data_IF_495096341867
#
_entry.id   IF_495096341867
#
_cell.length_a   1.000
_cell.length_b   1.000
_cell.length_c   1.000
_cell.angle_alpha   90.00
_cell.angle_beta   90.00
_cell.angle_gamma   90.00
#
_symmetry.space_group_name_H-M   'P 1'
#
loop_
_entity.id
_entity.type
_entity.pdbx_description
1 polymer ?
#
# COMPACT_ATOMS: atom_id res chain seq x y z
N UNK A 1 0.58 7.56 6.01
CA UNK A 1 -0.75 8.60 7.03
C UNK A 1 -1.29 7.67 7.97
N UNK A 2 -1.73 6.25 7.95
CA UNK A 2 -2.10 5.66 9.43
C UNK A 2 -1.34 4.11 9.10
N UNK A 3 -1.10 3.81 10.42
CA UNK A 3 0.04 2.97 10.34
C UNK A 3 -0.51 2.19 12.24
N UNK A 4 -0.72 1.57 12.64
CA UNK A 4 -0.48 0.87 14.00
C UNK A 4 0.40 1.95 14.99
N UNK A 5 1.96 1.92 14.69
CA UNK A 5 2.66 2.75 15.57
C UNK A 5 2.96 4.00 14.82
N UNK A 6 3.19 5.48 15.58
CA UNK A 6 3.74 6.43 15.42
C UNK A 6 4.94 6.92 15.69
N UNK A 7 5.49 7.07 14.61
CA UNK A 7 6.85 7.36 14.71
C UNK A 7 7.59 9.22 14.64
N UNK A 8 6.79 9.75 14.57
CA UNK A 8 6.68 11.58 15.15
C UNK A 8 5.38 11.89 16.06
N UNK A 9 5.89 12.54 17.14
CA UNK A 9 4.52 12.99 18.13
C UNK A 9 3.83 13.99 17.66
N UNK A 10 2.26 13.85 18.31
CA UNK A 10 1.41 14.80 17.19
C UNK A 10 0.79 13.74 16.62
N UNK A 11 1.06 12.71 15.96
CA UNK A 11 0.22 12.02 14.61
C UNK A 11 -0.04 10.98 15.51
N UNK A 12 -1.60 10.15 15.47
CA UNK A 12 -2.48 9.30 16.07
C UNK A 12 -2.05 8.22 14.98
N UNK A 13 -1.94 7.36 16.05
CA UNK A 13 -1.86 5.80 15.44
C UNK A 13 -3.25 4.91 15.47
N UNK A 14 -3.24 3.82 14.55
CA UNK A 14 -4.64 2.97 14.87
C UNK A 14 -4.15 1.70 13.95
N UNK A 15 -4.98 0.34 14.48
CA UNK A 15 -4.97 -0.50 13.45
C UNK A 15 -5.26 -0.06 11.80
N UNK A 16 -4.42 -0.18 11.20
CA UNK A 16 -5.13 0.36 9.77
C UNK A 16 -4.06 1.02 8.97
N UNK A 17 -4.11 0.80 7.98
CA UNK A 17 -3.19 1.58 6.29
C UNK A 17 -3.83 2.10 5.85
N UNK A 18 -2.94 3.52 5.71
CA UNK A 18 -2.44 4.37 4.54
C UNK A 18 -1.51 4.99 4.52
N UNK A 19 -1.36 5.04 2.91
CA UNK A 19 0.06 5.80 2.59
C UNK A 19 -0.44 6.73 1.41
N UNK A 20 0.30 8.04 1.29
CA UNK A 20 0.30 8.93 0.75
C UNK A 20 1.79 8.18 -0.30
N UNK A 21 1.43 8.46 -1.71
CA UNK A 21 2.03 8.18 -3.02
C UNK A 21 2.12 10.06 -3.74
N UNK A 22 3.08 10.71 -3.39
CA UNK A 22 3.08 11.87 -3.45
C UNK A 22 4.41 12.11 -5.03
N UNK A 23 3.94 12.09 -6.45
CA UNK A 23 4.80 11.64 -7.29
C UNK A 23 4.29 12.54 -8.38
N UNK A 24 5.39 13.54 -9.32
CA UNK A 24 5.37 14.26 -9.95
C UNK A 24 3.43 14.03 -11.23
N UNK A 25 3.56 13.12 -11.37
CA UNK A 25 2.17 12.13 -11.88
C UNK A 25 1.01 12.05 -11.52
N UNK A 26 0.96 11.81 -10.18
CA UNK A 26 -0.06 11.43 -9.48
C UNK A 26 0.03 12.19 -7.61
N UNK A 27 -0.74 12.31 -7.31
CA UNK A 27 -1.05 12.10 -5.75
C UNK A 27 -1.89 11.46 -5.39
N UNK A 28 -1.87 10.71 -4.81
CA UNK A 28 -3.08 9.46 -3.98
C UNK A 28 -2.88 9.05 -3.10
N UNK A 29 -3.62 8.27 -2.50
CA UNK A 29 -3.60 7.25 -1.37
C UNK A 29 -3.62 5.76 -1.68
N UNK A 30 -2.73 5.06 -1.44
CA UNK A 30 -2.69 3.90 -1.31
C UNK A 30 -3.84 3.08 0.05
N UNK A 31 -4.69 2.55 0.54
CA UNK A 31 -5.74 2.40 1.47
C UNK A 31 -5.76 3.90 2.31
N UNK A 32 -6.69 3.59 3.14
CA UNK A 32 -7.20 5.31 3.83
C UNK A 32 -7.42 4.84 5.00
N UNK A 33 -6.95 3.50 5.89
CA UNK A 33 -7.18 3.51 7.18
C UNK A 33 -8.65 3.45 7.24
N UNK A 34 -8.95 2.97 8.94
CA UNK A 34 -10.72 2.55 9.51
C UNK A 34 -10.99 3.82 9.73
N UNK A 35 -10.83 4.93 9.76
CA UNK A 35 -11.86 6.05 9.73
C UNK A 35 -11.18 7.62 9.30
N UNK A 36 -11.99 8.16 8.81
CA UNK A 36 -12.09 9.86 8.16
C UNK A 36 -11.50 10.54 8.98
N UNK A 37 -11.77 10.56 10.41
CA UNK A 37 -11.53 11.56 11.28
C UNK A 37 -9.61 11.57 11.66
N UNK A 38 -9.66 9.92 11.78
CA UNK A 38 -7.99 9.56 12.27
C UNK A 38 -7.24 10.03 10.62
N UNK A 39 -7.80 10.22 9.64
CA UNK A 39 -7.14 10.63 8.63
C UNK A 39 -6.53 11.83 8.31
N UNK A 40 -7.45 12.55 8.48
CA UNK A 40 -7.77 14.00 8.66
C UNK A 40 -7.09 14.67 9.31
N UNK A 41 -7.16 14.43 10.84
CA UNK A 41 -6.22 14.69 11.46
C UNK A 41 -5.03 14.25 11.67
N UNK A 42 -4.37 13.27 10.66
CA UNK A 42 -3.02 12.68 10.38
C UNK A 42 -2.30 13.82 8.86
N UNK A 43 -3.23 14.28 7.79
CA UNK A 43 -2.95 14.94 7.15
C UNK A 43 -3.11 16.31 7.68
N UNK A 44 -3.52 17.05 8.60
CA UNK A 44 -3.92 18.18 8.92
C UNK A 44 -2.22 18.65 9.65
N UNK A 45 -1.78 17.58 10.51
CA UNK A 45 -0.72 17.36 11.35
C UNK A 45 0.90 17.35 10.40
N UNK A 46 0.48 16.75 9.59
CA UNK A 46 1.29 16.66 8.47
C UNK A 46 1.41 18.15 7.40
N UNK A 47 0.49 18.72 7.54
CA UNK A 47 0.80 20.00 6.41
C UNK A 47 0.12 19.65 5.25
N UNK A 48 -0.72 18.39 4.99
CA UNK A 48 -1.25 17.77 3.95
C UNK A 48 -2.56 17.97 3.62
N UNK A 49 -2.83 18.50 1.92
CA UNK A 49 -4.34 18.53 1.97
C UNK A 49 -4.99 17.56 1.12
N UNK A 50 -5.90 16.95 1.42
CA UNK A 50 -6.36 15.72 1.04
C UNK A 50 -7.62 16.19 -0.06
N UNK A 51 -7.41 17.87 -0.42
CA UNK A 51 -8.14 18.04 -1.33
C UNK A 51 -7.88 17.80 -2.58
N UNK A 52 -6.13 18.07 -2.83
CA UNK A 52 -4.97 17.97 -3.76
C UNK A 52 -5.16 16.29 -4.23
N UNK A 53 -5.65 15.21 -3.67
CA UNK A 53 -5.72 13.90 -3.97
C UNK A 53 -6.69 14.02 -5.61
N UNK A 54 -5.92 13.11 -6.45
CA UNK A 54 -6.66 12.97 -7.51
C UNK A 54 -7.02 11.23 -7.49
N UNK A 55 -6.31 10.60 -6.85
CA UNK A 55 -7.34 8.78 -7.01
C UNK A 55 -6.67 8.47 -5.33
N UNK A 56 -7.52 7.54 -5.24
CA UNK A 56 -7.49 6.01 -4.03
C UNK A 56 -7.44 5.39 -4.71
N UNK A 57 -6.32 4.10 -4.21
CA UNK A 57 -6.33 2.86 -4.27
C UNK A 57 -6.14 2.00 -3.33
N UNK A 58 -7.49 0.94 -3.06
CA UNK A 58 -7.73 0.27 -1.96
C UNK A 58 -7.41 -1.46 -2.52
N UNK A 59 -6.22 -1.64 -1.88
CA UNK A 59 -5.13 -2.54 -1.94
C UNK A 59 -6.74 -4.32 -1.62
N UNK A 60 -7.51 -4.08 -0.81
CA UNK A 60 -8.55 -5.30 -0.38
C UNK A 60 -9.51 -4.65 0.65
N UNK A 61 -10.65 -4.97 0.65
CA UNK A 61 -12.05 -4.56 1.31
C UNK A 61 -11.91 -4.65 2.79
N UNK A 62 -11.10 -4.93 3.57
CA UNK A 62 -11.08 -4.83 5.11
C UNK A 62 -11.43 -3.35 5.24
N UNK A 63 -11.93 -3.60 6.53
CA UNK A 63 -12.40 -2.25 7.15
C UNK A 63 -11.40 -0.80 7.83
N UNK A 64 -10.76 -1.91 8.01
CA UNK A 64 -9.29 -1.25 8.33
C UNK A 64 -8.23 -0.77 7.29
N UNK A 65 -8.84 -1.00 6.16
CA UNK A 65 -8.02 -0.48 5.03
C UNK A 65 -8.95 0.83 3.92
N UNK A 66 -10.37 0.42 4.06
CA UNK A 66 -11.50 1.02 3.39
C UNK A 66 -11.82 1.85 4.37
N UNK A 67 -12.01 2.11 5.42
CA UNK A 67 -13.18 2.41 6.41
C UNK A 67 -13.62 4.29 6.58
N UNK A 68 -12.58 4.56 5.78
CA UNK A 68 -12.27 6.10 5.41
C UNK A 68 -12.98 6.68 4.59
N UNK A 69 -13.45 5.62 3.54
CA UNK A 69 -13.06 6.06 2.10
C UNK A 69 -14.49 6.94 1.98
N UNK A 70 -15.58 6.75 2.56
CA UNK A 70 -16.99 7.45 2.38
C UNK A 70 -16.61 9.01 3.11
N UNK A 71 -16.20 9.38 3.89
CA UNK A 71 -15.68 10.24 4.54
C UNK A 71 -14.93 11.11 3.51
N UNK A 72 -13.49 10.37 2.80
CA UNK A 72 -13.05 11.12 2.08
C UNK A 72 -13.50 11.72 0.78
N UNK A 73 -14.56 10.59 0.82
CA UNK A 73 -15.25 10.98 -0.75
C UNK A 73 -16.11 11.81 -0.18
N UNK A 74 -16.99 12.32 0.49
CA UNK A 74 -17.53 13.28 0.92
C UNK A 74 -16.68 14.24 1.17
N UNK A 75 -15.45 14.64 1.10
CA UNK A 75 -14.32 16.00 1.69
C UNK A 75 -13.71 15.92 0.18
N UNK A 76 -13.28 14.69 -0.64
CA UNK A 76 -13.49 15.24 -2.27
C UNK A 76 -13.98 14.40 -3.03
N UNK A 77 -14.93 14.58 -3.45
CA UNK A 77 -15.88 13.65 -4.56
C UNK A 77 -15.44 13.47 -6.00
N UNK A 78 -14.12 14.37 -6.28
CA UNK A 78 -13.73 14.08 -7.47
C UNK A 78 -12.57 13.05 -7.73
N UNK A 79 -11.81 12.60 -6.42
CA UNK A 79 -11.36 11.42 -6.79
C UNK A 79 -11.44 10.37 -7.28
N UNK A 80 -10.54 9.77 -8.25
CA UNK A 80 -11.15 8.29 -8.97
C UNK A 80 -10.22 7.12 -7.57
N UNK A 81 -11.45 6.14 -8.08
CA UNK A 81 -11.18 4.73 -6.58
C UNK A 81 -10.73 3.47 -7.66
N UNK A 82 -10.17 3.48 -7.17
CA UNK A 82 -9.51 1.49 -7.72
C UNK A 82 -9.80 0.86 -6.75
N UNK A 83 -10.86 -0.02 -6.83
CA UNK A 83 -11.30 -0.76 -6.45
C UNK A 83 -10.79 -2.27 -6.76
N UNK A 84 -10.71 -3.27 -5.77
CA UNK A 84 -10.42 -4.66 -6.39
C UNK A 84 -11.54 -5.79 -6.35
N UNK A 85 -12.88 -5.05 -6.27
CA UNK A 85 -14.17 -5.59 -5.87
C UNK A 85 -14.74 -5.06 -7.60
N UNK A 86 -15.47 -6.04 -8.60
CA UNK A 86 -16.08 -5.07 -9.40
C UNK A 86 -17.54 -4.82 -9.33
N UNK A 87 -18.08 -5.55 -8.53
CA UNK A 87 -19.80 -5.24 -7.88
C UNK A 87 -19.45 -3.87 -6.90
N UNK A 88 -18.73 -3.78 -6.71
CA UNK A 88 -18.48 -2.01 -5.44
C UNK A 88 -18.40 -1.14 -6.67
N UNK A 89 -17.30 -1.48 -7.03
CA UNK A 89 -16.90 -0.74 -8.50
C UNK A 89 -18.18 0.04 -9.30
N UNK A 90 -19.25 -1.24 -9.38
CA UNK A 90 -20.24 -1.38 -10.32
C UNK A 90 -21.46 0.16 -9.35
N UNK A 91 -21.00 -0.16 -7.80
CA UNK A 91 -22.33 0.67 -6.66
C UNK A 91 -21.53 2.20 -6.70
N UNK A 92 -20.15 2.45 -6.75
CA UNK A 92 -20.09 3.28 -7.13
C UNK A 92 -20.11 4.08 -7.64
N UNK A 93 -19.86 3.60 -8.85
CA UNK A 93 -20.13 4.42 -10.53
C UNK A 93 -21.76 4.88 -10.35
N UNK A 94 -22.90 3.90 -10.11
CA UNK A 94 -24.29 4.86 -9.54
C UNK A 94 -24.53 5.37 -8.83
N UNK A 95 -23.43 5.62 -7.77
CA UNK A 95 -23.45 6.12 -6.78
C UNK A 95 -22.87 8.01 -7.69
N UNK A 96 -22.54 8.29 -8.26
CA UNK A 96 -21.87 9.51 -9.10
C UNK A 96 -20.39 9.40 -8.89
N UNK A 97 -20.05 8.53 -8.29
CA UNK A 97 -18.77 8.48 -8.24
C UNK A 97 -17.48 7.85 -9.37
N UNK A 98 -16.68 8.37 -9.51
CA UNK A 98 -15.61 7.70 -10.20
C UNK A 98 -14.78 6.54 -9.86
N UNK A 99 -14.95 5.49 -10.17
CA UNK A 99 -14.57 4.23 -9.82
C UNK A 99 -14.23 2.97 -10.98
N UNK A 100 -12.87 2.26 -10.58
CA UNK A 100 -12.44 1.45 -11.66
C UNK A 100 -12.01 0.30 -11.09
N UNK A 101 -12.43 -0.58 -11.56
CA UNK A 101 -11.48 -2.18 -10.94
C UNK A 101 -11.13 -2.66 -11.88
N UNK A 102 -9.58 -3.02 -11.97
CA UNK A 102 -8.64 -3.43 -12.55
C UNK A 102 -8.73 -5.33 -12.25
N UNK A 103 -8.74 -6.16 -13.34
CA UNK A 103 -9.00 -7.10 -13.25
C UNK A 103 -7.18 -7.78 -13.20
N UNK A 104 -7.02 -7.03 -14.74
CA UNK A 104 -5.73 -7.32 -15.23
C UNK A 104 -4.71 -6.42 -15.28
N UNK A 105 -3.07 -6.63 -14.80
CA UNK A 105 -2.04 -5.43 -14.55
C UNK A 105 -2.37 -4.07 -15.74
N UNK A 106 -2.17 -3.75 -14.90
CA UNK A 106 -2.59 -1.72 -15.83
C UNK A 106 -1.84 -1.12 -15.38
N UNK A 107 -1.58 -0.08 -16.20
CA UNK A 107 -0.92 1.61 -15.83
C UNK A 107 -2.09 2.30 -15.49
N UNK A 108 -1.93 3.09 -13.99
CA UNK A 108 -2.55 3.86 -13.68
C UNK A 108 -2.53 5.77 -14.24
N UNK A 109 -0.93 5.47 -13.47
CA UNK A 109 -0.29 6.97 -14.38
C UNK A 109 1.07 6.94 -14.67
N UNK A 110 1.63 7.86 -14.98
CA UNK A 110 3.21 7.92 -15.43
C UNK A 110 3.72 7.33 -14.34
N UNK A 111 4.66 6.00 -14.30
CA UNK A 111 5.38 4.98 -13.29
C UNK A 111 4.62 4.50 -12.21
N UNK A 112 3.52 4.81 -12.35
CA UNK A 112 2.34 4.27 -11.34
C UNK A 112 1.79 2.73 -11.73
N UNK A 113 1.51 1.87 -11.55
CA UNK A 113 0.73 0.12 -12.31
C UNK A 113 -0.05 -0.15 -11.25
N UNK A 114 -1.01 -1.37 -11.55
CA UNK A 114 -1.45 -2.21 -10.76
C UNK A 114 -0.60 -3.57 -11.33
N UNK A 115 -1.02 -4.44 -10.08
CA UNK A 115 -0.94 -5.82 -10.19
C UNK A 115 -1.89 -6.64 -11.20
N UNK A 116 -3.47 -5.73 -11.01
CA UNK A 116 -4.92 -6.41 -11.08
C UNK A 116 -4.98 -6.96 -9.86
N UNK A 117 -6.16 -7.74 -9.82
CA UNK A 117 -6.78 -8.47 -8.76
C UNK A 117 -6.05 -10.20 -8.37
N UNK A 118 -5.53 -10.47 -7.53
CA UNK A 118 -5.03 -11.47 -6.75
C UNK A 118 -6.50 -11.62 -6.35
N UNK A 119 -6.84 -13.13 -7.01
CA UNK A 119 -8.27 -13.67 -6.29
C UNK A 119 -7.87 -14.63 -5.36
N UNK A 120 -8.60 -14.28 -3.91
CA UNK A 120 -8.12 -15.64 -3.08
C UNK A 120 -9.35 -15.81 -1.85
N UNK A 121 -9.11 -15.93 -0.55
CA UNK A 121 -10.08 -15.88 0.08
C UNK A 121 -10.52 -14.61 0.20
N UNK A 122 -9.75 -13.74 0.26
CA UNK A 122 -9.44 -12.10 -0.05
C UNK A 122 -9.48 -12.08 -0.93
N UNK A 123 -9.75 -10.62 -1.85
CA UNK A 123 -9.18 -10.40 -2.88
C UNK A 123 -8.19 -9.32 -2.86
N UNK A 124 -7.18 -8.91 -3.18
CA UNK A 124 -6.48 -8.27 -2.80
C UNK A 124 -5.32 -7.85 -4.17
N UNK A 125 -5.20 -6.50 -4.25
CA UNK A 125 -4.23 -5.84 -5.66
C UNK A 125 -3.46 -5.19 -4.94
N UNK A 126 -2.14 -4.90 -6.01
CA UNK A 126 -0.45 -4.21 -5.17
C UNK A 126 -0.69 -2.73 -6.25
N UNK A 127 0.06 -2.16 -5.56
CA UNK A 127 0.12 -0.62 -6.43
C UNK A 127 2.42 -0.65 -6.38
N UNK A 128 1.93 -0.56 -7.86
CA UNK A 128 3.47 0.02 -8.16
C UNK A 128 4.02 1.12 -8.89
N UNK A 129 5.40 1.11 -8.09
CA UNK A 129 5.89 2.26 -8.52
C UNK A 129 7.21 2.51 -9.28
N UNK A 130 7.59 2.90 -9.87
CA UNK A 130 8.72 2.89 -10.88
C UNK A 130 9.53 4.37 -10.94
N UNK A 131 10.77 4.36 -10.52
CA UNK A 131 11.16 5.23 -10.28
C UNK A 131 13.09 4.97 -10.48
N UNK A 132 13.62 5.86 -11.52
CA UNK A 132 14.80 5.35 -11.07
C UNK A 132 15.06 4.02 -11.71
N UNK A 133 14.53 3.36 -12.38
CA UNK A 133 14.77 2.23 -12.91
C UNK A 133 14.32 1.42 -11.95
N UNK A 134 14.04 1.37 -10.71
CA UNK A 134 13.73 0.20 -10.02
C UNK A 134 12.29 0.42 -9.74
N UNK A 135 11.45 -0.74 -9.43
CA UNK A 135 10.44 -1.04 -9.15
C UNK A 135 10.38 -0.89 -7.44
N UNK A 136 9.07 -0.20 -6.51
CA UNK A 136 8.77 -0.28 -5.46
C UNK A 136 7.48 -1.15 -5.37
N UNK A 137 6.85 -2.00 -4.99
CA UNK A 137 5.90 -2.55 -4.44
C UNK A 137 4.95 -2.21 -3.10
N UNK A 138 3.89 -1.74 -3.07
CA UNK A 138 3.34 -1.53 -2.29
C UNK A 138 1.91 -2.20 -2.06
N UNK A 139 1.93 -2.93 -0.88
CA UNK A 139 0.54 -3.90 -0.12
C UNK A 139 0.28 -3.37 0.60
N UNK A 140 -1.14 -4.14 0.81
CA UNK A 140 -1.94 -4.01 2.25
C UNK A 140 -1.61 -4.60 2.92
N UNK A 141 -2.10 -6.20 2.38
CA UNK A 141 -1.79 -7.44 3.61
C UNK A 141 -1.22 -8.14 2.96
N UNK A 142 -0.97 -8.89 2.03
CA UNK A 142 -0.73 -9.53 1.52
C UNK A 142 -1.20 -11.11 1.70
N UNK A 143 -2.21 -10.89 1.46
CA UNK A 143 -3.30 -12.10 1.99
C UNK A 143 -3.48 -13.27 1.08
N UNK A 144 -2.72 -13.21 -0.70
CA UNK A 144 -2.41 -14.23 -1.43
C UNK A 144 -1.60 -14.72 -0.50
N UNK A 145 -0.81 -14.34 -0.13
CA UNK A 145 0.86 -14.69 0.55
C UNK A 145 1.88 -13.53 -0.40
N UNK A 146 3.17 -14.01 0.37
CA UNK A 146 4.30 -12.41 -0.50
C UNK A 146 4.43 -13.08 -1.47
N UNK A 147 4.81 -14.61 -1.95
CA UNK A 147 5.09 -15.55 -2.97
C UNK A 147 4.59 -14.88 -3.91
N UNK A 148 2.88 -15.23 -4.05
CA UNK A 148 2.27 -14.85 -5.24
C UNK A 148 1.76 -13.43 -5.52
N UNK A 149 2.00 -12.35 -4.43
CA UNK A 149 2.05 -10.84 -4.91
C UNK A 149 3.47 -10.53 -5.30
N UNK A 150 4.78 -11.24 -4.99
CA UNK A 150 5.98 -10.32 -5.92
C UNK A 150 5.58 -11.15 -7.43
N UNK A 151 5.61 -12.80 -7.23
CA UNK A 151 5.19 -13.09 -9.21
C UNK A 151 4.41 -11.95 -9.53
N UNK A 152 2.98 -11.89 -9.30
CA UNK A 152 2.21 -10.99 -10.12
C UNK A 152 3.04 -9.30 -10.11
N UNK A 153 3.65 -8.72 -9.22
CA UNK A 153 4.10 -7.68 -9.41
C UNK A 153 4.95 -8.07 -9.93
N UNK A 154 6.06 -8.56 -10.27
CA UNK A 154 7.63 -8.66 -11.35
C UNK A 154 6.61 -8.76 -12.82
N UNK A 155 5.52 -9.76 -12.99
CA UNK A 155 4.95 -9.87 -14.23
C UNK A 155 4.22 -8.27 -14.85
N UNK A 156 3.62 -7.41 -13.62
CA UNK A 156 3.11 -6.31 -13.74
C UNK A 156 4.02 -5.28 -14.18
N UNK A 157 5.22 -5.42 -13.59
CA UNK A 157 6.44 -4.30 -13.18
C UNK A 157 7.11 -4.01 -14.91
N UNK A 158 7.41 -3.22 -15.57
CA UNK A 158 7.71 -2.80 -16.44
C UNK A 158 9.47 -3.11 -16.70
N UNK A 159 10.24 -3.38 -15.33
CA UNK A 159 11.40 -3.85 -15.38
C UNK A 159 12.05 -5.51 -15.32
N UNK A 160 10.31 -5.93 -15.00
CA UNK A 160 10.67 -7.41 -14.57
C UNK A 160 11.44 -7.67 -13.30
N UNK A 161 10.92 -7.10 -12.67
CA UNK A 161 11.74 -6.89 -10.67
C UNK A 161 10.75 -5.77 -10.24
N UNK A 162 11.02 -6.76 -8.75
CA UNK A 162 10.38 -5.81 -7.91
C UNK A 162 11.84 -5.45 -6.20
N UNK A 163 12.72 -4.43 -6.55
CA UNK A 163 13.42 -3.97 -5.75
C UNK A 163 13.08 -3.89 -3.89
N UNK A 164 12.22 -3.06 -4.04
CA UNK A 164 11.19 -2.76 -2.50
C UNK A 164 10.12 -3.56 -2.36
N UNK A 165 9.66 -3.27 -0.98
CA UNK A 165 8.51 -3.97 -0.46
C UNK A 165 7.92 -3.20 0.63
N UNK A 166 6.93 -2.55 0.45
CA UNK A 166 6.41 -1.21 1.93
C UNK A 166 4.96 -2.07 1.87
N UNK A 167 4.78 -2.55 3.07
CA UNK A 167 3.75 -2.31 3.47
C UNK A 167 3.07 -3.66 4.32
N UNK A 168 1.92 -3.98 4.76
CA UNK A 168 2.08 -4.79 5.71
C UNK A 168 2.16 -6.55 4.37
N UNK A 169 2.83 -7.60 5.18
CA UNK A 169 2.96 -8.70 4.96
C UNK A 169 2.09 -9.77 5.62
N UNK A 170 1.23 -9.70 6.40
CA UNK A 170 0.36 -10.89 7.53
C UNK A 170 1.17 -12.07 7.70
N UNK A 171 2.68 -11.43 8.11
CA UNK A 171 3.44 -12.34 8.90
C UNK A 171 3.43 -12.85 10.46
N UNK A 172 3.29 -13.52 11.23
CA UNK A 172 3.03 -13.92 12.18
C UNK A 172 3.85 -14.33 13.10
N UNK A 173 4.92 -15.08 12.48
CA UNK A 173 5.88 -15.99 13.31
C UNK A 173 7.94 -15.55 12.47
N UNK A 174 8.14 -15.90 13.14
CA UNK A 174 10.05 -16.00 12.77
C UNK A 174 9.96 -16.94 11.33
N UNK A 175 9.33 -18.30 11.83
CA UNK A 175 9.64 -18.82 10.44
C UNK A 175 9.47 -18.20 9.55
N UNK A 176 7.51 -18.01 9.04
CA UNK A 176 7.10 -17.07 7.96
C UNK A 176 8.13 -16.09 7.74
N UNK A 177 8.81 -15.27 8.65
CA UNK A 177 9.63 -14.09 8.39
C UNK A 177 10.98 -14.73 7.39
N UNK A 178 11.08 -15.75 8.18
CA UNK A 178 12.39 -16.74 7.37
C UNK A 178 12.39 -16.98 6.23
N UNK A 179 11.28 -17.72 5.75
CA UNK A 179 10.83 -18.34 4.60
C UNK A 179 10.55 -17.07 3.34
N UNK A 180 9.75 -15.97 4.32
CA UNK A 180 9.19 -14.50 3.62
C UNK A 180 10.65 -14.32 2.76
N UNK A 181 11.81 -13.94 3.54
CA UNK A 181 12.73 -13.20 3.66
C UNK A 181 13.86 -14.35 2.18
N UNK A 182 13.93 -15.76 2.33
CA UNK A 182 14.44 -16.13 1.72
C UNK A 182 14.21 -16.69 0.01
N UNK A 183 12.80 -16.45 0.00
CA UNK A 183 12.00 -15.91 -1.44
C UNK A 183 11.75 -14.41 -2.25
N UNK A 184 11.95 -13.25 -0.87
CA UNK A 184 12.48 -12.21 -1.34
C UNK A 184 13.53 -11.78 -1.49
N UNK A 185 14.79 -12.69 -1.17
CA UNK A 185 15.94 -12.40 -1.33
C UNK A 185 16.59 -13.42 -3.17
N UNK A 186 15.24 -14.39 -3.19
CA UNK A 186 15.68 -15.44 -4.65
C UNK A 186 15.26 -14.48 -5.81
N UNK A 187 14.34 -13.35 -5.87
CA UNK A 187 13.35 -12.72 -6.16
C UNK A 187 14.48 -11.32 -6.37
N UNK A 188 15.27 -10.62 -5.96
CA UNK A 188 15.97 -9.83 -5.87
C UNK A 188 15.52 -8.67 -5.37
N UNK A 189 14.77 -8.71 -4.12
CA UNK A 189 13.76 -7.82 -3.18
C UNK A 189 15.38 -7.36 -2.41
N UNK A 190 15.76 -5.68 -2.83
CA UNK A 190 16.78 -5.52 -1.68
C UNK A 190 16.29 -4.51 -0.35
N UNK A 191 15.38 -4.12 -0.75
CA UNK A 191 14.58 -3.40 0.57
C UNK A 191 13.55 -3.54 1.01
N UNK A 192 13.04 -3.64 2.53
CA UNK A 192 12.04 -3.86 2.79
C UNK A 192 11.44 -2.67 4.23
N UNK A 193 10.40 -2.40 3.78
CA UNK A 193 9.49 -1.59 5.24
C UNK A 193 8.27 -2.03 5.39
N UNK A 194 8.24 -3.44 6.22
CA UNK A 194 7.08 -4.14 6.75
C UNK A 194 6.28 -3.26 8.14
N UNK A 195 5.44 -3.13 7.70
CA UNK A 195 4.32 -2.50 8.60
C UNK A 195 2.97 -3.59 8.54
N UNK A 196 2.26 -2.70 9.83
CA UNK A 196 0.90 -2.73 9.58
C UNK A 196 0.62 -4.54 10.62
N UNK A 197 -0.23 -5.49 9.66
CA UNK A 197 -0.17 -6.61 9.89
C UNK A 197 0.59 -7.52 10.36
N UNK A 198 1.99 -7.07 10.06
CA UNK A 198 3.08 -7.61 10.24
C UNK A 198 3.68 -7.51 11.51
N UNK A 199 4.08 -9.04 12.12
CA UNK A 199 3.64 -8.56 14.14
C UNK A 199 5.20 -8.23 14.27
N UNK A 200 5.37 -7.67 15.59
CA UNK A 200 6.80 -7.42 15.92
C UNK A 200 7.84 -8.53 16.03
N UNK A 201 7.27 -9.36 15.83
CA UNK A 201 8.64 -10.56 15.98
C UNK A 201 8.88 -10.78 14.39
N UNK A 202 7.89 -10.73 13.93
CA UNK A 202 8.51 -10.59 12.38
C UNK A 202 9.15 -9.75 12.04
N UNK A 203 8.46 -7.98 12.19
CA UNK A 203 9.59 -7.11 12.17
C UNK A 203 11.10 -7.25 12.39
N UNK A 204 11.31 -7.32 13.43
CA UNK A 204 12.43 -7.73 14.29
C UNK A 204 13.55 -8.79 13.64
N UNK A 205 12.71 -10.15 13.29
CA UNK A 205 13.71 -10.86 12.24
C UNK A 205 14.16 -10.38 11.16
N UNK A 206 12.87 -9.86 10.33
CA UNK A 206 13.31 -8.85 8.90
C UNK A 206 14.37 -7.73 9.44
N UNK A 207 14.51 -7.12 9.89
CA UNK A 207 15.08 -6.15 10.40
C UNK A 207 16.86 -6.75 10.54
N UNK A 208 16.52 -7.93 11.53
CA UNK A 208 18.68 -8.26 11.35
C UNK A 208 19.15 -9.18 10.04
N UNK A 209 17.40 -9.29 9.05
CA UNK A 209 17.79 -10.73 8.24
C UNK A 209 18.32 -9.49 6.49
N UNK A 210 17.04 -8.76 6.60
CA UNK A 210 17.60 -7.28 5.66
C UNK A 210 18.70 -6.53 5.65
N UNK A 211 18.83 -5.94 7.35
CA UNK A 211 19.93 -4.91 7.91
C UNK A 211 19.51 -3.69 7.15
N UNK A 212 21.06 -3.19 6.18
CA UNK A 212 20.85 -1.91 5.70
C UNK A 212 19.59 -1.60 4.97
N UNK A 213 18.81 -2.85 4.49
CA UNK A 213 17.76 -2.71 3.59
C UNK A 213 16.42 -2.98 4.01
N UNK A 214 16.70 -2.78 5.19
CA UNK A 214 15.49 -2.58 6.17
C UNK A 214 14.71 -1.31 6.53
N UNK A 215 13.89 -0.79 6.42
CA UNK A 215 13.55 1.26 6.44
C UNK A 215 12.36 0.47 8.08
N UNK A 216 12.07 1.00 8.74
CA UNK A 216 10.99 1.12 9.70
C UNK A 216 9.89 2.03 9.21
N UNK A 217 8.71 1.57 9.79
CA UNK A 217 7.48 2.16 9.41
C UNK A 217 6.67 2.62 10.35
N UNK A 218 6.13 3.26 9.90
CA UNK A 218 4.69 3.82 10.67
C UNK A 218 4.30 5.10 10.33
N UNK A 219 3.29 5.96 11.12
CA UNK A 219 2.54 6.58 10.72
C UNK A 219 3.70 8.20 11.19
N UNK A 220 3.78 9.08 9.91
CA UNK A 220 5.29 9.98 9.70
C UNK A 220 6.50 9.57 9.28
N UNK A 221 5.88 8.31 8.53
CA UNK A 221 7.52 7.81 8.11
C UNK A 221 7.43 8.50 6.75
N UNK A 222 8.63 8.75 5.99
CA UNK A 222 8.70 9.43 4.90
C UNK A 222 9.68 8.87 4.15
N UNK A 223 9.59 7.60 2.90
CA UNK A 223 10.04 7.09 1.81
C UNK A 223 10.54 8.15 0.89
N UNK A 224 11.86 8.48 0.33
CA UNK A 224 12.13 9.25 -0.94
C UNK A 224 12.48 7.62 -1.68
N UNK A 225 11.89 7.90 -2.68
CA UNK A 225 12.25 6.83 -4.18
C UNK A 225 13.43 6.92 -4.87
N UNK A 226 14.34 8.39 -4.57
CA UNK A 226 15.39 8.10 -5.09
C UNK A 226 16.96 8.11 -3.88
N UNK A 227 16.51 7.26 -2.86
CA UNK A 227 17.36 7.20 -1.83
C UNK A 227 17.26 5.84 -1.43
N UNK A 228 16.21 4.85 -2.39
CA UNK A 228 15.83 3.61 -2.58
C UNK A 228 16.96 2.65 -3.03
#
# INVERSE_FOLDING_TARGET
MVDNVSLKPGLRSAWGLSILVDLPSIKMLFDVGPSFDLLLSNAEALSLNLSELEAVFISHMHADHVGALNGLLAYNPKLKVYLPDPKLKLAFVRSGFEAECLEEPAQIAEGVYATGVLRGAIDEQMLLIQAEGKTVMLTGCTHPGIKEALEAAIKASPTNSVYAVIGGLHIGSASEALDAWAYMREVGVAVISPCHCTSPLAKSMLAKLFAEGYVENGVGCEIRLNNI
#
